data_IF_882680924219
#
_entry.id   IF_882680924219
#
_cell.length_a   1.000
_cell.length_b   1.000
_cell.length_c   1.000
_cell.angle_alpha   90.00
_cell.angle_beta   90.00
_cell.angle_gamma   90.00
#
_symmetry.space_group_name_H-M   'P 1'
#
loop_
_entity.id
_entity.type
_entity.pdbx_description
1 polymer ?
#
# COMPACT_ATOMS: atom_id res chain seq x y z
N UNK A 1 16.19 -2.20 -13.50
CA UNK A 1 15.51 -1.84 -12.31
C UNK A 1 14.98 -3.04 -11.21
N UNK A 2 15.74 -3.87 -9.98
CA UNK A 2 15.39 -4.57 -9.26
C UNK A 2 14.42 -4.06 -8.92
N UNK A 3 12.90 -3.18 -9.22
CA UNK A 3 11.78 -2.93 -8.15
C UNK A 3 11.56 -3.84 -6.89
N UNK A 4 12.17 -3.49 -6.08
CA UNK A 4 11.38 -4.56 -4.60
C UNK A 4 10.55 -4.56 -4.51
N UNK A 5 9.98 -6.44 -4.61
CA UNK A 5 8.52 -6.58 -4.94
C UNK A 5 7.77 -5.69 -3.28
N UNK A 6 7.53 -4.92 -3.04
CA UNK A 6 7.18 -4.38 -1.47
C UNK A 6 5.28 -4.56 -1.56
N UNK A 7 5.33 -6.20 -1.49
CA UNK A 7 4.00 -7.07 -1.76
C UNK A 7 2.98 -6.33 -0.25
N UNK A 8 3.98 -6.07 0.97
CA UNK A 8 3.36 -5.30 1.88
C UNK A 8 2.21 -4.57 2.03
N UNK A 9 3.16 -3.13 0.76
CA UNK A 9 2.04 -2.03 0.97
C UNK A 9 0.52 -2.52 0.12
N UNK A 10 0.54 -3.36 -0.79
CA UNK A 10 -0.44 -3.76 -1.29
C UNK A 10 -1.36 -4.79 -0.29
N UNK A 11 -0.89 -5.49 0.37
CA UNK A 11 -1.83 -6.28 1.52
C UNK A 11 -2.03 -5.43 2.25
N UNK A 12 -1.43 -4.37 2.96
CA UNK A 12 -1.94 -2.77 3.84
C UNK A 12 -3.31 -2.34 3.08
N UNK A 13 -3.06 -2.10 1.72
CA UNK A 13 -4.02 -1.10 1.10
C UNK A 13 -5.44 -2.25 0.89
N UNK A 14 -5.05 -3.09 0.67
CA UNK A 14 -6.29 -4.24 0.29
C UNK A 14 -6.93 -4.36 2.00
N UNK A 15 -6.19 -4.50 2.89
CA UNK A 15 -6.68 -5.04 4.50
C UNK A 15 -7.74 -4.02 4.99
N UNK A 16 -7.09 -2.57 4.30
CA UNK A 16 -7.61 -1.12 4.78
C UNK A 16 -8.86 -1.73 3.74
N UNK A 17 -9.14 -1.46 2.82
CA UNK A 17 -10.05 -1.18 1.77
C UNK A 17 -11.65 -2.70 2.26
N UNK A 18 -10.35 -3.61 2.60
CA UNK A 18 -11.37 -4.44 3.18
C UNK A 18 -11.82 -4.49 4.72
N UNK A 19 -11.09 -3.44 5.36
CA UNK A 19 -11.51 -3.01 6.69
C UNK A 19 -12.75 -2.11 6.79
N UNK A 20 -13.07 -1.71 5.74
CA UNK A 20 -14.28 -0.44 5.50
C UNK A 20 -15.32 -0.45 4.05
N UNK A 21 -15.18 -1.95 3.87
CA UNK A 21 -16.12 -2.17 2.93
C UNK A 21 -16.04 -1.86 1.46
N UNK A 22 -14.90 -1.44 0.99
CA UNK A 22 -15.13 -0.14 0.17
C UNK A 22 -14.28 -1.46 -0.99
N UNK A 23 -14.75 -1.06 -2.29
CA UNK A 23 -14.75 -1.68 -3.42
C UNK A 23 -13.37 -0.83 -4.01
N UNK A 24 -12.86 -0.75 -5.30
CA UNK A 24 -11.60 0.03 -5.60
C UNK A 24 -12.31 1.23 -6.55
N UNK A 25 -13.86 0.74 -7.09
CA UNK A 25 -14.06 2.21 -7.61
C UNK A 25 -14.92 3.14 -6.50
N UNK A 26 -15.26 3.34 -5.52
CA UNK A 26 -14.85 4.57 -4.49
C UNK A 26 -13.55 4.82 -3.84
N UNK A 27 -12.88 3.88 -3.85
CA UNK A 27 -11.44 4.64 -4.26
C UNK A 27 -11.03 5.34 -4.90
N UNK A 28 -11.03 5.27 -6.26
CA UNK A 28 -10.90 6.03 -7.20
C UNK A 28 -11.70 7.30 -7.69
N UNK A 29 -12.86 7.39 -7.13
CA UNK A 29 -13.37 8.33 -6.94
C UNK A 29 -12.83 9.69 -5.73
N UNK A 30 -13.12 9.21 -5.07
CA UNK A 30 -12.42 9.68 -3.85
C UNK A 30 -10.98 10.39 -4.15
N UNK A 31 -9.87 9.43 -4.72
CA UNK A 31 -8.53 9.95 -5.58
C UNK A 31 -8.94 11.01 -6.34
N UNK A 32 -10.20 10.84 -7.58
CA UNK A 32 -10.27 11.45 -8.42
C UNK A 32 -10.42 12.91 -7.90
N UNK A 33 -11.52 13.14 -7.10
CA UNK A 33 -12.03 14.37 -6.32
C UNK A 33 -11.07 15.16 -5.99
N UNK A 34 -9.92 14.69 -4.63
CA UNK A 34 -8.48 14.90 -4.09
C UNK A 34 -7.46 15.41 -5.83
N UNK A 35 -7.93 15.35 -6.54
CA UNK A 35 -7.16 16.01 -7.74
C UNK A 35 -6.11 14.91 -7.64
N UNK A 36 -5.58 13.88 -7.18
CA UNK A 36 -4.60 13.04 -7.21
C UNK A 36 -3.89 12.35 -7.91
N UNK A 37 -5.16 11.59 -8.78
CA UNK A 37 -4.97 10.84 -10.02
C UNK A 37 -5.34 11.49 -11.43
N UNK A 38 -4.75 11.57 -12.44
CA UNK A 38 -5.32 11.87 -14.02
C UNK A 38 -5.27 10.27 -15.00
N UNK A 39 -5.44 9.14 -14.24
CA UNK A 39 -5.09 8.01 -14.81
C UNK A 39 -6.32 7.65 -14.90
N UNK A 40 -6.45 6.26 -15.75
CA UNK A 40 -7.84 5.53 -15.89
C UNK A 40 -8.34 4.73 -14.51
N UNK A 41 -8.85 4.44 -14.29
CA UNK A 41 -9.72 3.26 -13.36
C UNK A 41 -8.97 1.82 -13.50
N UNK A 42 -8.93 1.31 -14.97
CA UNK A 42 -8.04 0.21 -14.83
C UNK A 42 -6.79 0.18 -14.75
N UNK A 43 -6.11 1.47 -14.95
CA UNK A 43 -4.52 1.52 -14.71
C UNK A 43 -4.49 1.74 -13.47
N UNK A 44 -4.97 1.71 -12.26
CA UNK A 44 -4.53 2.13 -11.05
C UNK A 44 -5.16 0.53 -10.66
N UNK A 45 -6.11 -0.13 -10.89
CA UNK A 45 -6.28 -1.64 -10.36
C UNK A 45 -5.07 -2.31 -10.65
N UNK A 46 -4.40 -2.06 -11.91
CA UNK A 46 -3.99 -2.80 -12.43
C UNK A 46 -2.25 -2.52 -11.81
N UNK A 47 -1.80 -1.24 -11.36
CA UNK A 47 -0.99 -0.57 -10.27
C UNK A 47 -1.15 -1.68 -8.97
N UNK A 48 -2.81 -1.64 -8.80
CA UNK A 48 -2.68 -1.79 -7.07
C UNK A 48 -2.29 -3.71 -7.35
N UNK A 49 -2.97 -4.13 -8.15
CA UNK A 49 -3.12 -5.58 -8.10
C UNK A 49 -1.90 -5.81 -8.62
N UNK A 50 -0.77 -5.76 -9.52
CA UNK A 50 0.67 -5.73 -9.40
C UNK A 50 1.75 -5.56 -8.74
N UNK A 51 1.13 -4.44 -7.38
CA UNK A 51 1.72 -3.86 -6.60
C UNK A 51 3.35 -3.13 -6.77
N UNK A 52 2.60 -3.00 -7.73
CA UNK A 52 4.44 -1.70 -8.66
C UNK A 52 4.09 -0.35 -8.63
N UNK A 53 3.19 0.10 -6.93
CA UNK A 53 3.02 1.76 -7.10
C UNK A 53 4.00 2.11 -6.28
N UNK A 54 4.30 3.59 -6.20
CA UNK A 54 5.28 4.33 -5.11
C UNK A 54 4.80 4.31 -3.45
N UNK A 55 5.50 4.60 -3.02
CA UNK A 55 4.83 5.23 -1.43
C UNK A 55 4.22 6.20 -1.18
N UNK A 56 4.60 7.15 -2.71
CA UNK A 56 3.65 8.35 -2.21
C UNK A 56 2.09 8.49 -2.86
N UNK A 57 1.93 7.47 -3.95
CA UNK A 57 0.75 6.70 -4.39
C UNK A 57 0.07 6.00 -3.43
N UNK A 58 1.06 5.37 -2.03
CA UNK A 58 0.01 4.64 -0.74
C UNK A 58 0.07 6.09 -0.24
N UNK A 59 0.58 6.56 0.29
CA UNK A 59 0.39 7.44 1.36
C UNK A 59 -1.41 8.85 0.72
N UNK A 60 -1.37 8.89 -0.73
CA UNK A 60 -2.73 9.21 -1.24
C UNK A 60 -3.94 8.75 -1.47
N UNK A 61 -3.70 7.62 -1.04
CA UNK A 61 -4.83 6.40 -1.00
C UNK A 61 -5.09 6.19 0.16
N UNK A 62 -4.36 6.18 1.55
CA UNK A 62 -4.46 6.30 2.73
C UNK A 62 -5.26 7.95 3.19
N UNK A 63 -4.62 8.80 2.21
CA UNK A 63 -5.42 10.17 2.91
C UNK A 63 -6.62 9.99 2.07
N UNK A 64 -7.46 9.62 0.75
CA UNK A 64 -8.40 9.71 0.22
C UNK A 64 -9.37 8.54 1.13
N UNK A 65 -8.63 7.33 1.77
CA UNK A 65 -9.35 6.69 2.93
C UNK A 65 -9.73 7.31 3.88
N UNK A 66 -9.34 8.11 4.31
CA UNK A 66 -9.03 9.10 5.54
C UNK A 66 -8.60 7.88 6.54
N UNK A 67 -7.23 7.65 6.21
CA UNK A 67 -6.43 6.78 6.99
C UNK A 67 -5.15 7.49 7.72
N UNK A 68 -5.58 7.79 8.72
CA UNK A 68 -3.91 9.03 9.52
C UNK A 68 -2.86 8.24 10.03
N UNK A 69 -3.31 6.50 10.32
CA UNK A 69 -2.48 6.09 11.15
C UNK A 69 -2.32 4.87 10.50
N UNK A 70 -1.48 4.09 9.60
CA UNK A 70 -0.82 2.95 8.97
C UNK A 70 0.22 2.19 10.86
N UNK A 71 0.04 1.04 10.58
CA UNK A 71 0.49 0.17 11.59
C UNK A 71 1.75 -0.57 10.91
N UNK A 72 2.40 -0.63 11.51
CA UNK A 72 3.91 -1.95 10.07
C UNK A 72 4.19 -2.69 10.99
N UNK A 73 3.70 -2.86 12.08
CA UNK A 73 4.53 -4.06 12.62
C UNK A 73 5.67 -3.61 13.33
N UNK A 74 5.85 -4.58 14.80
CA UNK A 74 7.53 -4.62 15.01
C UNK A 74 8.61 -4.46 14.41
N UNK A 75 9.43 -3.83 14.36
CA UNK A 75 11.20 -4.47 14.00
C UNK A 75 11.22 -6.17 13.90
N UNK A 76 11.81 -6.71 12.93
CA UNK A 76 12.27 -8.12 14.06
C UNK A 76 13.18 -7.85 14.89
N UNK A 77 13.06 -8.75 16.31
CA UNK A 77 14.23 -8.59 17.12
C UNK A 77 15.64 -8.93 16.50
N UNK A 78 16.35 -7.88 16.82
CA UNK A 78 17.76 -7.83 16.22
C UNK A 78 18.37 -9.95 16.16
N UNK A 79 18.23 -10.30 15.22
CA UNK A 79 19.10 -11.52 15.72
C UNK A 79 20.48 -11.65 15.58
N UNK A 80 20.85 -11.83 16.84
CA UNK A 80 22.53 -12.20 17.96
C UNK A 80 22.86 -12.81 16.77
N UNK A 81 23.90 -12.09 16.15
CA UNK A 81 24.86 -13.32 15.70
C UNK A 81 26.02 -14.21 17.07
N UNK A 82 25.27 -15.36 17.27
CA UNK A 82 25.98 -15.85 18.08
C UNK A 82 25.55 -17.44 17.57
N UNK A 83 26.19 -17.70 16.78
CA UNK A 83 26.21 -19.43 16.29
C UNK A 83 27.41 -19.13 15.45
N UNK A 84 28.51 -18.87 15.48
CA UNK A 84 29.76 -18.96 14.63
C UNK A 84 30.92 -19.55 15.81
N UNK A 85 30.47 -20.80 16.31
CA UNK A 85 31.36 -21.54 17.31
C UNK A 85 30.65 -23.11 17.31
N UNK A 86 31.21 -24.32 16.63
CA UNK A 86 32.59 -24.49 16.49
C UNK A 86 32.32 -25.31 14.92
#
# INVERSE_FOLDING_TARGET
MRVCRCSWLRRILKSELARRDLAYSPLIQRLRAAGIAAETERSIVNKVSRGTFSFAFFIMCMRALGVEKVDIGPLPEARSKVERKA
#
